data_IF_635557152754
#
_entry.id   IF_635557152754
#
_cell.length_a   1.000
_cell.length_b   1.000
_cell.length_c   1.000
_cell.angle_alpha   90.00
_cell.angle_beta   90.00
_cell.angle_gamma   90.00
#
_symmetry.space_group_name_H-M   'P 1'
#
loop_
_entity.id
_entity.type
_entity.pdbx_description
1 polymer ?
#
# COMPACT_ATOMS: atom_id res chain seq x y z
N UNK A 1 -17.36 -16.21 17.32
CA UNK A 1 -17.23 -14.86 16.75
C UNK A 1 -15.72 -14.83 17.30
N UNK A 2 -14.84 -14.00 16.78
CA UNK A 2 -13.35 -13.22 17.35
C UNK A 2 -14.06 -12.15 18.58
N UNK A 3 -13.15 -12.17 19.73
CA UNK A 3 -12.92 -11.37 21.01
C UNK A 3 -13.26 -9.83 20.23
N UNK A 4 -13.04 -9.68 18.90
CA UNK A 4 -13.61 -8.41 18.30
C UNK A 4 -14.46 -8.26 18.06
N UNK A 5 -14.96 -8.79 17.42
CA UNK A 5 -16.19 -8.90 17.14
C UNK A 5 -17.34 -7.80 17.67
N UNK A 6 -18.19 -6.41 16.81
CA UNK A 6 -18.70 -5.42 17.54
C UNK A 6 -17.93 -4.76 18.19
N UNK A 7 -16.61 -4.34 18.25
CA UNK A 7 -15.90 -3.13 18.99
C UNK A 7 -16.01 -1.58 17.49
N UNK A 8 -16.04 -0.56 18.50
CA UNK A 8 -15.96 0.53 17.39
C UNK A 8 -15.30 0.34 16.19
N UNK A 9 -15.63 0.72 15.37
CA UNK A 9 -14.69 1.14 14.09
C UNK A 9 -13.96 2.16 14.75
N UNK A 10 -12.24 1.84 14.28
CA UNK A 10 -11.27 2.67 14.00
C UNK A 10 -11.85 4.19 13.77
N UNK A 11 -11.21 5.77 13.81
CA UNK A 11 -11.55 7.02 13.31
C UNK A 11 -10.59 6.77 12.07
N UNK A 12 -11.03 7.17 11.18
CA UNK A 12 -10.28 6.77 9.92
C UNK A 12 -8.78 8.41 10.08
N UNK A 13 -9.12 9.45 11.06
CA UNK A 13 -8.00 10.35 10.77
C UNK A 13 -6.86 9.08 12.20
N UNK A 14 -7.07 8.18 12.93
CA UNK A 14 -6.11 7.92 13.65
C UNK A 14 -5.50 6.57 12.87
N UNK A 15 -5.93 6.17 12.11
CA UNK A 15 -5.50 4.94 10.85
C UNK A 15 -4.84 5.92 9.95
N UNK A 16 -4.63 7.01 9.48
CA UNK A 16 -3.89 7.65 8.85
C UNK A 16 -2.50 8.12 9.56
N UNK A 17 -2.38 8.92 10.00
CA UNK A 17 -1.97 9.33 11.64
C UNK A 17 -1.12 7.91 11.91
N UNK A 18 -1.48 6.81 12.11
CA UNK A 18 -0.36 5.85 12.61
C UNK A 18 0.59 5.93 11.69
N UNK A 19 0.09 5.84 9.77
CA UNK A 19 0.44 5.90 8.99
C UNK A 19 1.53 6.86 8.99
N UNK A 20 1.61 7.96 9.50
CA UNK A 20 2.65 9.15 9.07
C UNK A 20 3.86 8.54 9.99
N UNK A 21 3.23 8.11 11.44
CA UNK A 21 4.17 7.78 12.65
C UNK A 21 4.98 6.94 12.24
N UNK A 22 4.15 5.65 11.32
CA UNK A 22 5.36 4.81 11.31
C UNK A 22 6.37 4.89 10.21
N UNK A 23 5.90 5.76 8.68
CA UNK A 23 7.20 6.70 7.88
C UNK A 23 7.88 7.64 8.52
N UNK A 24 7.54 8.18 9.57
CA UNK A 24 8.33 9.21 10.83
C UNK A 24 9.23 8.53 10.69
N UNK A 25 9.40 7.63 11.70
CA UNK A 25 9.97 6.90 12.75
C UNK A 25 10.90 5.77 12.02
N UNK A 26 10.15 5.29 11.16
CA UNK A 26 11.05 4.31 9.88
C UNK A 26 11.20 4.93 8.28
N UNK A 27 12.21 5.63 8.04
CA UNK A 27 12.00 6.20 6.90
C UNK A 27 12.07 5.24 5.92
N UNK A 28 13.13 4.71 5.97
CA UNK A 28 13.71 3.56 4.68
C UNK A 28 12.19 2.31 4.94
N UNK A 29 11.63 2.36 5.98
CA UNK A 29 10.87 0.88 5.77
C UNK A 29 10.00 0.78 4.84
N UNK A 30 9.37 0.08 4.33
CA UNK A 30 8.34 -0.30 3.53
C UNK A 30 7.12 0.04 4.26
N UNK A 31 5.97 0.62 4.23
CA UNK A 31 4.35 0.26 4.93
C UNK A 31 3.61 0.20 3.93
N UNK A 32 3.13 -0.89 4.22
CA UNK A 32 1.86 -2.01 3.67
C UNK A 32 0.91 -1.71 3.65
N UNK A 33 -0.19 -0.97 3.17
CA UNK A 33 -1.50 -0.85 3.51
C UNK A 33 -2.32 -2.36 3.16
N UNK A 34 -2.76 -2.72 3.96
CA UNK A 34 -3.23 -4.47 3.63
C UNK A 34 -4.25 -4.83 4.23
N UNK A 35 -4.71 -5.35 5.31
CA UNK A 35 -6.14 -5.51 5.41
C UNK A 35 -6.85 -4.64 5.20
N UNK A 36 -8.30 -4.73 4.85
CA UNK A 36 -9.37 -3.89 5.30
C UNK A 36 -9.54 -2.59 4.06
N UNK A 37 -8.64 -2.23 2.66
CA UNK A 37 -8.42 -1.31 1.80
C UNK A 37 -9.60 -1.64 1.29
N UNK A 38 -10.49 -2.56 1.03
CA UNK A 38 -11.93 -2.83 0.33
C UNK A 38 -12.78 -2.04 1.15
N UNK A 39 -13.17 -1.93 2.13
CA UNK A 39 -13.80 -1.21 2.80
C UNK A 39 -13.64 0.35 2.78
N UNK A 40 -12.28 1.02 2.53
CA UNK A 40 -11.67 2.17 2.57
C UNK A 40 -11.81 2.96 1.29
N UNK A 41 -12.96 4.36 1.95
CA UNK A 41 -12.72 4.90 0.31
C UNK A 41 -11.76 5.67 -0.08
N UNK A 42 -11.90 5.87 -1.64
CA UNK A 42 -10.68 5.96 -2.10
C UNK A 42 -9.55 7.37 -1.57
N UNK A 43 -10.85 8.27 -1.21
CA UNK A 43 -10.19 9.68 -0.38
C UNK A 43 -8.85 9.05 0.89
N UNK A 44 -9.85 8.13 1.73
CA UNK A 44 -8.94 7.75 2.83
C UNK A 44 -7.81 6.86 2.33
N UNK A 45 -7.83 6.24 1.34
CA UNK A 45 -6.12 5.47 0.50
C UNK A 45 -5.45 6.45 0.27
N UNK A 46 -6.12 7.89 -0.45
CA UNK A 46 -4.80 8.74 -1.26
C UNK A 46 -4.22 9.34 -0.45
N UNK A 47 -4.94 9.56 1.39
CA UNK A 47 -4.37 10.24 2.56
C UNK A 47 -3.57 9.03 3.02
N UNK A 48 -4.04 7.83 3.26
CA UNK A 48 -3.02 7.08 3.79
C UNK A 48 -1.21 7.19 2.66
N UNK A 49 -1.55 6.73 1.56
CA UNK A 49 -0.75 7.57 0.62
C UNK A 49 0.24 8.72 1.12
N UNK A 50 -0.10 9.47 0.72
CA UNK A 50 0.21 10.81 1.12
C UNK A 50 1.01 11.06 2.60
N UNK A 51 0.41 10.08 3.34
CA UNK A 51 0.92 9.86 4.72
C UNK A 51 1.91 9.39 4.83
N UNK A 52 2.47 8.48 4.16
CA UNK A 52 4.27 7.29 3.30
C UNK A 52 3.73 5.91 3.43
N UNK A 53 2.05 5.46 3.57
CA UNK A 53 2.29 4.14 2.70
C UNK A 53 2.79 4.10 1.47
N UNK A 54 3.51 3.01 1.34
CA UNK A 54 4.24 2.97 -0.02
C UNK A 54 4.13 1.35 -0.99
N UNK A 55 3.61 1.10 -0.07
CA UNK A 55 3.49 -0.68 -0.38
C UNK A 55 1.78 -1.34 -0.21
N UNK A 56 1.05 -1.82 -1.11
CA UNK A 56 0.16 -2.22 -1.06
C UNK A 56 -0.15 -3.93 -1.66
N UNK A 57 -1.16 -5.10 -1.23
CA UNK A 57 -1.21 -5.91 -2.22
C UNK A 57 -1.86 -5.59 -3.19
N UNK A 58 -0.85 -6.18 -4.52
CA UNK A 58 -1.46 -5.61 -5.50
C UNK A 58 -1.76 -6.83 -6.52
N UNK A 59 -2.41 -7.49 -7.25
CA UNK A 59 -2.33 -8.36 -8.30
C UNK A 59 -4.16 -8.81 -8.53
N UNK A 60 -3.97 -9.26 -9.82
CA UNK A 60 -5.53 -9.71 -10.79
C UNK A 60 -6.09 -11.12 -9.82
N UNK A 61 -5.36 -11.71 -8.73
CA UNK A 61 -5.88 -12.61 -7.84
C UNK A 61 -5.37 -12.38 -6.27
N UNK A 62 -6.74 -12.60 -5.59
CA UNK A 62 -5.86 -12.62 -4.31
C UNK A 62 -5.12 -14.40 -3.65
N UNK A 63 -5.81 -15.15 -3.01
CA UNK A 63 -5.68 -16.61 -3.18
C UNK A 63 -6.13 -17.24 -4.09
N UNK A 64 -7.04 -17.13 -4.40
CA UNK A 64 -7.68 -18.08 -5.51
C UNK A 64 -8.65 -17.49 -6.52
N UNK A 65 -9.62 -16.44 -6.20
CA UNK A 65 -10.68 -15.21 -7.05
C UNK A 65 -9.75 -13.85 -7.30
N UNK A 66 -10.54 -14.00 -8.96
CA UNK A 66 -10.35 -12.57 -9.12
C UNK A 66 -10.43 -10.86 -8.44
N UNK A 67 -9.36 -10.44 -8.54
CA UNK A 67 -9.44 -9.06 -7.37
C UNK A 67 -10.23 -7.90 -8.58
N UNK A 68 -10.98 -7.72 -8.45
CA UNK A 68 -11.50 -6.23 -9.07
C UNK A 68 -11.02 -4.84 -8.57
N UNK A 69 -10.15 -5.24 -7.41
CA UNK A 69 -9.68 -3.63 -6.39
C UNK A 69 -8.12 -3.65 -7.61
N UNK A 70 -7.99 -4.30 -8.29
CA UNK A 70 -6.72 -4.07 -9.34
C UNK A 70 -6.80 -3.40 -10.16
N UNK A 71 -7.74 -3.09 -10.66
CA UNK A 71 -8.24 -1.84 -12.01
C UNK A 71 -8.50 -0.66 -11.25
N UNK A 72 -9.26 -0.64 -9.54
CA UNK A 72 -9.37 0.89 -9.28
C UNK A 72 -8.37 0.83 -8.33
N UNK A 73 -7.38 0.10 -7.79
CA UNK A 73 -5.91 0.56 -7.53
C UNK A 73 -5.14 1.40 -8.35
N UNK A 74 -5.09 0.88 -9.74
CA UNK A 74 -4.47 1.59 -11.23
C UNK A 74 -4.93 2.55 -11.23
N UNK A 75 -6.21 2.55 -11.35
CA UNK A 75 -6.97 4.15 -11.53
C UNK A 75 -6.79 5.20 -10.54
N UNK A 76 -6.76 4.71 -9.14
CA UNK A 76 -6.38 5.48 -8.19
C UNK A 76 -5.11 5.97 -7.75
N UNK A 77 -4.16 5.02 -8.35
CA UNK A 77 -2.33 5.71 -8.21
C UNK A 77 -2.19 6.64 -9.43
N UNK A 78 -2.87 5.94 -10.95
CA UNK A 78 -2.82 6.66 -12.03
C UNK A 78 -3.50 8.57 -11.65
N UNK A 79 -4.46 8.48 -10.63
CA UNK A 79 -4.60 9.86 -10.26
C UNK A 79 -4.36 10.52 -9.11
N UNK A 80 -3.78 9.72 -8.71
CA UNK A 80 -2.46 10.28 -7.87
C UNK A 80 -1.14 11.05 -8.09
N UNK A 81 -0.72 10.46 -9.58
CA UNK A 81 0.59 10.20 -10.01
C UNK A 81 1.26 9.14 -9.83
N UNK A 82 1.07 8.42 -9.31
CA UNK A 82 1.74 7.18 -8.78
C UNK A 82 2.59 6.39 -8.93
N UNK A 83 3.81 5.58 -9.43
CA UNK A 83 4.38 4.24 -10.50
C UNK A 83 4.27 3.45 -9.46
N UNK A 84 3.53 2.66 -9.67
CA UNK A 84 3.99 1.04 -8.97
C UNK A 84 5.12 0.59 -9.88
N UNK A 85 5.49 -0.13 -8.94
CA UNK A 85 6.65 -1.02 -9.19
C UNK A 85 6.17 -2.47 -8.67
N UNK A 86 6.31 -3.51 -8.91
CA UNK A 86 5.75 -5.00 -8.58
C UNK A 86 7.08 -5.65 -8.31
N UNK A 87 7.33 -6.51 -7.50
CA UNK A 87 8.15 -7.28 -6.70
C UNK A 87 9.13 -7.79 -7.95
N UNK A 88 9.01 -8.16 -8.91
CA UNK A 88 9.73 -8.45 -9.87
C UNK A 88 10.32 -7.03 -10.65
N UNK A 89 9.43 -6.07 -10.79
CA UNK A 89 10.41 -4.93 -11.10
C UNK A 89 11.31 -4.37 -10.55
N UNK A 90 10.96 -4.15 -8.70
CA UNK A 90 11.77 -3.71 -7.75
C UNK A 90 13.09 -4.84 -7.49
N UNK A 91 13.08 -6.02 -7.96
CA UNK A 91 14.08 -6.73 -7.60
C UNK A 91 15.08 -6.91 -9.10
N UNK A 92 14.59 -6.46 -10.44
CA UNK A 92 15.50 -6.44 -11.44
C UNK A 92 16.28 -5.00 -10.94
N UNK A 93 15.37 -3.69 -10.95
CA UNK A 93 15.99 -2.44 -11.06
C UNK A 93 17.11 -2.15 -9.43
N UNK A 94 16.94 -3.14 -8.75
CA UNK A 94 18.09 -3.75 -7.23
C UNK A 94 19.05 -4.16 -8.44
N UNK A 95 19.22 -5.56 -9.18
CA UNK A 95 20.07 -5.87 -9.64
C UNK A 95 20.46 -5.02 -10.88
N UNK A 96 20.07 -4.13 -11.65
CA UNK A 96 20.64 -3.12 -12.31
C UNK A 96 21.62 -2.09 -12.09
N UNK A 97 21.52 -1.93 -10.80
CA UNK A 97 21.47 -0.61 -9.91
C UNK A 97 23.18 -1.04 -9.68
N UNK A 98 23.46 -2.77 -8.68
CA UNK A 98 24.18 -3.36 -8.46
C UNK A 98 25.53 -3.52 -9.66
N UNK A 99 25.10 -3.81 -10.62
CA UNK A 99 25.76 -3.94 -12.23
C UNK A 99 26.77 -2.84 -12.66
N UNK A 100 25.59 -1.45 -12.30
CA UNK A 100 26.47 -0.05 -12.49
C UNK A 100 27.56 0.58 -11.39
N UNK A 101 27.21 0.32 -10.04
CA UNK A 101 28.52 0.39 -8.92
C UNK A 101 29.57 -0.68 -9.29
N UNK A 102 29.77 -1.49 -10.16
CA UNK A 102 30.63 -2.00 -10.09
C UNK A 102 31.78 -2.06 -11.52
N UNK A 103 31.67 -0.85 -12.00
CA UNK A 103 32.89 0.21 -13.23
C UNK A 103 32.61 1.56 -12.58
#
# INVERSE_FOLDING_TARGET
GTPLAGTAPLDPLEFIRTIAVARITMPRAMVRLSAGREEMPETMQALCFLAGANSMFYGDKLLTTSNPQAEKDRALLDRLGMRCSTESGLATDAAAKVDLCRH
#
